data_IF_631392242667
#
_entry.id   IF_631392242667
#
_cell.length_a   1.000
_cell.length_b   1.000
_cell.length_c   1.000
_cell.angle_alpha   90.00
_cell.angle_beta   90.00
_cell.angle_gamma   90.00
#
_symmetry.space_group_name_H-M   'P 1'
#
loop_
_entity.id
_entity.type
_entity.pdbx_description
1 polymer ?
#
# COMPACT_ATOMS: atom_id res chain seq x y z
N UNK A 1 -10.11 -2.17 11.12
CA UNK A 1 -9.75 -0.90 12.19
C UNK A 1 -8.31 -0.61 12.50
N UNK A 2 -7.97 0.86 12.51
CA UNK A 2 -6.95 1.12 12.66
C UNK A 2 -7.21 1.35 14.39
N UNK A 3 -5.85 1.00 14.73
CA UNK A 3 -5.40 1.03 16.26
C UNK A 3 -4.91 2.42 16.23
N UNK A 4 -5.51 2.90 17.18
CA UNK A 4 -5.39 4.21 17.54
C UNK A 4 -4.10 4.22 18.06
N UNK A 5 -3.50 4.87 17.08
CA UNK A 5 -1.69 4.96 17.21
C UNK A 5 -2.01 5.72 18.34
N UNK A 6 -1.32 5.87 19.40
CA UNK A 6 -0.78 6.23 20.90
C UNK A 6 0.24 7.31 20.67
N UNK A 7 -0.17 8.27 20.32
CA UNK A 7 0.51 9.13 20.00
C UNK A 7 0.80 10.14 21.53
N UNK A 8 2.12 10.35 22.15
CA UNK A 8 2.79 11.02 22.85
C UNK A 8 3.45 12.60 22.25
N UNK A 9 4.12 13.15 22.83
CA UNK A 9 3.97 14.81 22.22
C UNK A 9 6.16 14.79 21.33
N UNK A 10 6.19 13.52 21.94
CA UNK A 10 7.40 13.15 21.26
C UNK A 10 7.27 12.57 19.48
N UNK A 11 6.12 11.78 19.27
CA UNK A 11 5.87 10.98 17.65
C UNK A 11 5.39 12.31 17.09
N UNK A 12 4.59 13.01 17.78
CA UNK A 12 4.12 13.73 17.21
C UNK A 12 4.94 15.14 16.90
N UNK A 13 5.78 15.40 17.57
CA UNK A 13 6.82 16.31 17.05
C UNK A 13 7.49 15.77 15.84
N UNK A 14 7.84 14.41 15.71
CA UNK A 14 8.75 13.98 14.59
C UNK A 14 7.53 13.80 13.70
N UNK A 15 6.49 14.09 13.92
CA UNK A 15 5.66 13.59 12.62
C UNK A 15 5.28 14.73 11.54
N UNK A 16 5.28 16.09 12.67
CA UNK A 16 4.54 16.88 12.19
C UNK A 16 6.12 17.74 11.17
N UNK A 17 7.47 17.49 12.33
CA UNK A 17 8.61 18.39 11.42
C UNK A 17 8.63 17.03 9.86
N UNK A 18 8.05 15.63 9.51
CA UNK A 18 8.45 15.42 8.82
C UNK A 18 7.15 15.86 7.49
N UNK A 19 6.24 16.10 7.96
CA UNK A 19 5.39 16.77 6.84
C UNK A 19 5.55 18.17 6.49
N UNK A 20 5.70 18.70 7.73
CA UNK A 20 6.53 20.21 7.01
C UNK A 20 7.46 19.93 6.11
N UNK A 21 8.75 19.31 6.50
CA UNK A 21 9.79 19.36 5.86
C UNK A 21 9.50 18.45 4.40
N UNK A 22 8.71 17.51 4.39
CA UNK A 22 8.13 16.94 3.25
C UNK A 22 7.34 17.91 2.16
N UNK A 23 6.72 19.09 2.86
CA UNK A 23 6.21 20.02 1.69
C UNK A 23 6.90 20.62 1.03
N UNK A 24 8.33 21.06 1.21
CA UNK A 24 9.22 22.03 0.93
C UNK A 24 10.44 20.88 0.02
N UNK A 25 9.87 19.69 -0.01
CA UNK A 25 11.28 18.29 -0.33
C UNK A 25 10.47 18.04 -2.00
N UNK A 26 11.51 17.88 -2.64
CA UNK A 26 11.46 17.31 -4.14
C UNK A 26 11.60 16.46 -4.40
N UNK A 27 12.32 15.19 -3.26
CA UNK A 27 12.47 14.08 -3.18
C UNK A 27 11.18 13.31 -2.93
N UNK A 28 10.89 12.04 -3.59
CA UNK A 28 9.77 10.97 -3.07
C UNK A 28 9.30 10.83 -1.64
N UNK A 29 8.54 10.63 -1.17
CA UNK A 29 7.77 10.74 0.18
C UNK A 29 8.79 9.38 0.64
N UNK A 30 9.04 8.38 -0.05
CA UNK A 30 10.03 6.64 0.53
C UNK A 30 11.37 7.73 1.40
N UNK A 31 12.32 7.99 0.09
CA UNK A 31 13.21 8.33 0.13
C UNK A 31 13.46 9.98 1.54
N UNK A 32 12.81 10.76 1.48
CA UNK A 32 12.64 11.59 2.13
C UNK A 32 12.27 11.18 3.75
N UNK A 33 11.37 10.01 3.63
CA UNK A 33 11.32 9.18 5.58
C UNK A 33 12.84 8.47 5.94
N UNK A 34 13.05 7.79 4.80
CA UNK A 34 14.42 7.02 4.95
C UNK A 34 15.45 8.06 5.38
N UNK A 35 16.03 9.22 4.87
CA UNK A 35 16.87 9.90 5.31
C UNK A 35 16.37 10.85 6.14
N UNK A 36 15.27 11.35 7.10
CA UNK A 36 14.79 11.47 8.08
C UNK A 36 15.37 10.72 9.07
N UNK A 37 14.82 9.31 9.05
CA UNK A 37 15.08 8.49 10.43
C UNK A 37 16.57 7.88 10.40
N UNK A 38 17.47 7.94 9.37
CA UNK A 38 18.95 8.05 9.08
C UNK A 38 19.77 9.42 10.32
N UNK A 39 18.94 10.36 9.92
CA UNK A 39 19.36 11.56 10.94
C UNK A 39 18.38 11.63 12.34
N UNK A 40 17.81 10.84 12.30
CA UNK A 40 17.17 10.81 14.19
C UNK A 40 17.19 9.40 14.21
N UNK A 41 18.45 8.73 14.73
CA UNK A 41 18.64 7.80 15.24
C UNK A 41 17.69 7.55 16.51
N UNK A 42 17.95 8.11 17.68
CA UNK A 42 16.99 8.27 18.76
C UNK A 42 15.56 7.41 18.76
N UNK A 43 14.92 7.47 17.53
CA UNK A 43 13.78 6.61 17.40
C UNK A 43 13.95 5.39 17.08
N UNK A 44 13.23 4.29 17.88
CA UNK A 44 12.89 3.18 18.00
C UNK A 44 12.33 2.88 16.73
N UNK A 45 12.30 1.21 16.64
CA UNK A 45 11.87 0.56 15.13
C UNK A 45 10.48 0.85 15.65
N UNK A 46 9.44 0.87 17.16
CA UNK A 46 8.04 0.77 17.04
C UNK A 46 7.85 2.44 16.95
N UNK A 47 8.53 3.21 17.18
CA UNK A 47 8.11 5.14 17.10
C UNK A 47 8.40 5.20 15.48
N UNK A 48 9.32 4.73 14.81
CA UNK A 48 9.44 4.79 13.02
C UNK A 48 8.09 3.89 12.19
N UNK A 49 7.57 3.02 13.23
CA UNK A 49 6.42 2.43 12.76
C UNK A 49 5.29 3.59 12.53
N UNK A 50 5.00 3.70 13.76
CA UNK A 50 4.10 4.37 14.16
C UNK A 50 3.91 6.16 13.43
N UNK A 51 4.97 6.62 13.16
CA UNK A 51 4.65 7.72 12.46
C UNK A 51 4.70 7.73 11.39
N UNK A 52 5.76 6.73 10.76
CA UNK A 52 5.47 6.53 8.97
C UNK A 52 4.03 6.11 9.00
N UNK A 53 3.16 5.07 9.62
CA UNK A 53 2.00 4.84 9.23
C UNK A 53 0.83 5.45 9.28
N UNK A 54 0.83 6.76 10.37
CA UNK A 54 0.49 8.05 10.64
C UNK A 54 0.66 9.22 9.59
N UNK A 55 1.90 9.25 9.33
CA UNK A 55 2.82 9.91 7.91
C UNK A 55 1.96 9.35 6.85
N UNK A 56 1.63 8.60 6.35
CA UNK A 56 1.13 7.87 4.82
C UNK A 56 -0.50 8.09 4.99
N UNK A 57 -0.87 7.87 6.22
CA UNK A 57 -2.32 8.32 6.76
C UNK A 57 -2.78 9.47 6.15
N UNK A 58 -2.30 10.35 6.71
CA UNK A 58 -2.45 11.90 6.62
C UNK A 58 -2.57 11.96 5.23
N UNK A 59 -1.38 12.35 4.71
CA UNK A 59 -1.15 12.43 3.23
C UNK A 59 -2.17 11.34 2.37
N UNK A 60 -2.65 10.36 2.59
CA UNK A 60 -3.53 9.91 1.47
C UNK A 60 -4.60 10.46 2.07
N UNK A 61 -5.20 10.74 2.97
CA UNK A 61 -6.68 11.72 3.28
C UNK A 61 -6.48 12.82 3.61
N UNK A 62 -5.52 13.40 3.21
CA UNK A 62 -4.97 15.05 3.32
C UNK A 62 -6.44 15.92 2.75
N UNK A 63 -7.28 15.92 1.42
CA UNK A 63 -8.09 16.52 0.98
C UNK A 63 -8.85 16.19 1.34
N UNK A 64 -9.51 14.98 2.43
CA UNK A 64 -10.15 14.83 3.55
C UNK A 64 -10.30 15.84 4.71
N UNK A 65 -9.12 15.57 5.35
CA UNK A 65 -9.05 15.86 6.48
C UNK A 65 -9.19 18.00 6.25
N UNK A 66 -8.61 18.00 5.16
CA UNK A 66 -8.72 19.57 5.18
C UNK A 66 -9.99 20.11 4.92
N UNK A 67 -11.17 19.28 4.92
CA UNK A 67 -12.46 19.79 4.18
C UNK A 67 -12.80 19.86 5.56
N UNK A 68 -12.60 19.54 7.22
CA UNK A 68 -12.87 19.90 8.50
C UNK A 68 -11.69 20.80 8.69
N UNK A 69 -10.80 21.04 8.10
CA UNK A 69 -9.91 22.37 8.86
C UNK A 69 -10.73 23.86 8.68
N UNK A 70 -10.38 24.34 9.89
CA UNK A 70 -10.62 25.86 9.64
C UNK A 70 -10.08 26.97 9.20
N UNK A 71 -8.88 26.25 8.58
CA UNK A 71 -8.04 27.36 8.20
C UNK A 71 -7.63 27.24 6.42
N UNK A 72 -7.53 28.32 5.58
CA UNK A 72 -7.39 28.56 4.17
C UNK A 72 -6.47 27.58 3.73
N UNK A 73 -4.91 27.55 4.77
CA UNK A 73 -3.73 27.11 4.21
C UNK A 73 -3.67 25.42 5.11
N UNK A 74 -2.46 24.59 4.27
CA UNK A 74 -2.23 23.50 5.18
C UNK A 74 -2.17 23.66 6.82
N UNK A 75 -2.54 23.83 7.89
CA UNK A 75 -2.02 23.55 8.48
C UNK A 75 -2.15 22.01 9.30
N UNK A 76 -0.85 21.34 9.12
CA UNK A 76 -0.02 20.12 9.48
C UNK A 76 -0.78 19.67 10.84
N UNK A 77 -0.54 20.80 12.38
CA UNK A 77 -0.98 20.43 13.43
C UNK A 77 -2.62 20.04 13.69
N UNK A 78 -3.42 21.03 12.79
CA UNK A 78 -4.79 20.88 12.86
C UNK A 78 -5.50 19.57 12.19
N UNK A 79 -4.56 19.49 11.12
CA UNK A 79 -5.29 18.18 10.24
C UNK A 79 -4.54 16.92 11.23
N UNK A 80 -3.52 17.00 11.61
CA UNK A 80 -3.52 15.85 12.45
C UNK A 80 -4.00 15.15 13.84
N UNK A 81 -4.76 16.79 14.33
CA UNK A 81 -5.36 16.94 15.48
C UNK A 81 -7.17 16.30 14.59
N UNK A 82 -7.57 16.52 13.52
CA UNK A 82 -8.28 16.38 12.76
C UNK A 82 -8.43 14.55 12.61
N UNK A 83 -7.35 14.10 12.17
CA UNK A 83 -7.00 12.56 11.82
C UNK A 83 -7.05 11.67 12.69
N UNK A 84 -6.85 12.57 14.13
CA UNK A 84 -6.95 11.59 15.40
C UNK A 84 -8.75 11.37 15.57
N UNK A 85 -9.59 12.35 15.19
CA UNK A 85 -11.04 12.23 15.46
C UNK A 85 -11.78 11.74 14.45
N UNK A 86 -11.75 11.73 13.29
CA UNK A 86 -12.07 11.58 12.08
C UNK A 86 -11.88 10.24 11.49
N UNK A 87 -12.69 9.48 11.29
CA UNK A 87 -11.95 8.06 10.49
C UNK A 87 -13.09 8.27 8.63
N UNK A 88 -11.65 8.49 7.87
CA UNK A 88 -12.36 9.03 6.17
C UNK A 88 -13.53 7.54 6.13
N UNK A 89 -13.14 6.36 6.55
CA UNK A 89 -13.57 5.21 5.82
C UNK A 89 -14.99 5.13 6.34
N UNK A 90 -15.73 5.73 7.43
CA UNK A 90 -16.70 5.28 8.98
C UNK A 90 -17.67 7.20 8.18
N UNK A 91 -17.15 8.15 8.43
CA UNK A 91 -17.64 9.49 8.20
C UNK A 91 -18.92 9.42 6.71
N UNK A 92 -19.67 9.86 7.28
CA UNK A 92 -21.34 10.06 6.65
C UNK A 92 -21.14 11.63 6.31
N UNK A 93 -20.20 12.64 6.62
CA UNK A 93 -20.82 14.18 6.55
C UNK A 93 -20.87 14.30 5.65
N UNK A 94 -21.97 14.86 4.91
CA UNK A 94 -22.15 15.89 3.42
C UNK A 94 -20.73 16.42 2.63
N UNK A 95 -20.08 15.88 2.28
CA UNK A 95 -18.73 17.26 1.31
C UNK A 95 -18.45 16.34 -0.22
N UNK A 96 -18.14 17.56 -0.89
CA UNK A 96 -17.95 16.55 -2.22
C UNK A 96 -16.92 15.42 -2.22
N UNK A 97 -17.44 14.62 -3.03
CA UNK A 97 -16.89 13.52 -3.44
C UNK A 97 -15.92 13.52 -3.66
N UNK A 98 -14.96 14.54 -4.17
CA UNK A 98 -13.67 14.43 -4.31
C UNK A 98 -13.10 14.44 -3.03
N UNK A 99 -13.58 15.35 -2.38
CA UNK A 99 -12.78 15.34 -0.90
C UNK A 99 -13.10 13.70 -0.07
N UNK A 100 -14.28 13.45 -0.28
CA UNK A 100 -14.79 12.20 0.44
C UNK A 100 -13.88 11.18 0.77
N UNK A 101 -13.23 11.43 -1.27
CA UNK A 101 -12.55 10.14 -1.55
C UNK A 101 -11.10 10.61 -1.52
N UNK A 102 -10.90 11.83 -1.08
CA UNK A 102 -9.28 12.25 -0.56
C UNK A 102 -8.79 12.63 -2.34
N UNK A 103 -9.46 12.84 -3.48
CA UNK A 103 -8.20 13.04 -4.31
C UNK A 103 -9.21 14.26 -5.34
N UNK A 104 -7.38 14.61 -5.94
CA UNK A 104 -8.14 16.18 -6.83
C UNK A 104 -8.75 16.10 -7.10
N UNK A 105 -9.60 17.21 -7.73
CA UNK A 105 -10.84 17.48 -8.24
C UNK A 105 -10.75 16.86 -9.74
N UNK A 106 -9.43 17.17 -10.54
CA UNK A 106 -9.34 16.89 -12.08
C UNK A 106 -8.86 15.49 -12.08
N UNK A 107 -8.56 14.60 -10.92
CA UNK A 107 -7.83 13.52 -11.43
C UNK A 107 -9.49 12.96 -11.05
N UNK A 108 -9.86 12.95 -10.00
CA UNK A 108 -11.30 12.39 -10.02
C UNK A 108 -12.32 12.68 -10.79
N UNK A 109 -12.97 13.62 -11.56
CA UNK A 109 -13.38 13.86 -12.57
C UNK A 109 -12.93 13.18 -13.76
N UNK A 110 -11.54 12.61 -13.94
CA UNK A 110 -11.03 12.12 -14.90
C UNK A 110 -11.65 10.54 -15.25
N UNK A 111 -11.80 9.81 -13.79
CA UNK A 111 -12.01 8.38 -13.51
C UNK A 111 -13.42 8.65 -13.56
N UNK A 112 -13.98 9.75 -13.24
CA UNK A 112 -15.93 9.15 -13.25
C UNK A 112 -16.21 9.36 -14.80
N UNK A 113 -15.31 10.31 -15.18
CA UNK A 113 -15.88 10.34 -16.84
C UNK A 113 -15.52 9.10 -18.02
N UNK A 114 -14.62 8.37 -17.21
CA UNK A 114 -14.18 7.00 -17.69
C UNK A 114 -15.09 5.99 -17.30
N UNK A 115 -15.82 5.73 -15.83
CA UNK A 115 -16.18 4.74 -15.18
C UNK A 115 -17.69 4.72 -15.06
N UNK A 116 -17.66 6.10 -15.04
CA UNK A 116 -19.16 6.03 -14.17
C UNK A 116 -18.86 6.48 -13.19
N UNK A 117 -20.13 7.38 -12.25
CA UNK A 117 -20.17 8.19 -10.84
C UNK A 117 -19.71 6.52 -10.00
N UNK A 118 -20.24 5.64 -9.38
CA UNK A 118 -20.65 4.97 -9.02
C UNK A 118 -19.63 3.72 -8.73
N UNK A 119 -18.89 3.42 -10.22
CA UNK A 119 -17.58 2.50 -10.63
C UNK A 119 -16.28 3.49 -10.04
N UNK A 120 -16.30 4.54 -10.32
CA UNK A 120 -15.38 5.49 -10.17
C UNK A 120 -14.93 5.99 -9.05
N UNK A 121 -16.24 6.08 -8.28
CA UNK A 121 -16.04 6.77 -6.41
C UNK A 121 -15.08 5.60 -5.70
N UNK A 122 -16.10 4.18 -6.20
CA UNK A 122 -15.52 2.63 -5.73
C UNK A 122 -14.06 2.85 -6.01
N UNK A 123 -13.66 2.77 -7.20
CA UNK A 123 -12.24 2.97 -6.93
C UNK A 123 -11.25 3.78 -6.78
N UNK A 124 -11.69 4.97 -6.33
CA UNK A 124 -11.31 5.93 -5.96
C UNK A 124 -10.78 5.46 -4.46
N UNK A 125 -12.15 4.98 -3.84
CA UNK A 125 -12.09 4.43 -2.09
C UNK A 125 -11.14 3.15 -2.47
N UNK A 126 -10.84 2.58 -3.13
CA UNK A 126 -10.10 0.95 -3.13
C UNK A 126 -8.26 1.32 -3.01
N UNK A 127 -8.02 2.32 -4.02
CA UNK A 127 -7.29 3.30 -4.19
C UNK A 127 -6.48 3.74 -2.83
N UNK A 128 -7.20 4.37 -1.91
CA UNK A 128 -6.89 5.21 -1.07
C UNK A 128 -7.45 3.94 0.19
N UNK A 129 -7.22 2.70 0.07
CA UNK A 129 -7.46 1.93 0.98
C UNK A 129 -5.73 1.22 1.54
N UNK A 130 -5.35 0.36 2.32
CA UNK A 130 -3.74 -0.26 2.43
C UNK A 130 -4.18 -1.65 1.50
N UNK A 131 -3.33 -1.59 0.32
CA UNK A 131 -3.39 -2.93 -0.32
C UNK A 131 -2.86 -3.68 0.27
N UNK A 132 -3.00 -5.24 0.18
CA UNK A 132 -2.60 -6.24 0.91
C UNK A 132 -1.21 -6.56 0.29
N UNK A 133 -0.41 -7.41 1.08
CA UNK A 133 0.53 -7.97 1.00
C UNK A 133 0.34 -9.47 -0.27
N UNK A 134 0.42 -9.46 -1.29
CA UNK A 134 0.45 -10.35 -2.26
C UNK A 134 1.61 -11.23 -2.76
N UNK A 135 1.58 -12.55 -2.54
CA UNK A 135 2.95 -13.47 -3.23
C UNK A 135 2.39 -14.38 -4.34
N UNK A 136 3.29 -14.87 -4.86
CA UNK A 136 2.73 -16.10 -5.97
C UNK A 136 4.20 -17.14 -5.22
N UNK A 137 3.07 -18.26 -5.31
CA UNK A 137 4.13 -19.18 -4.67
C UNK A 137 4.68 -20.04 -6.12
N UNK A 138 6.25 -20.45 -5.88
CA UNK A 138 6.89 -20.92 -7.29
C UNK A 138 6.62 -22.67 -7.11
N UNK A 139 5.66 -22.67 -8.84
CA UNK A 139 5.36 -24.12 -8.29
C UNK A 139 5.97 -25.20 -8.32
N UNK A 140 7.02 -24.82 -8.86
CA UNK A 140 8.31 -25.48 -8.93
C UNK A 140 9.68 -26.15 -7.49
N UNK A 141 9.02 -24.95 -6.72
CA UNK A 141 9.44 -25.52 -5.63
C UNK A 141 8.56 -25.87 -4.47
N UNK A 142 7.15 -25.32 -4.08
CA UNK A 142 6.08 -26.03 -3.73
C UNK A 142 5.14 -25.66 -4.10
N UNK A 143 3.93 -26.71 -3.54
CA UNK A 143 2.52 -26.28 -4.06
C UNK A 143 1.83 -25.25 -2.88
N UNK A 144 0.98 -24.04 -3.55
CA UNK A 144 0.21 -23.50 -2.35
C UNK A 144 -0.30 -23.97 -1.79
N UNK A 145 -0.95 -24.73 -1.46
CA UNK A 145 -1.48 -26.22 -0.22
C UNK A 145 -0.62 -26.46 0.90
N UNK A 146 0.71 -26.70 0.22
CA UNK A 146 1.81 -27.25 1.33
C UNK A 146 2.19 -25.69 1.67
N UNK A 147 2.11 -24.97 1.37
CA UNK A 147 2.77 -23.10 1.97
C UNK A 147 1.81 -23.07 2.68
N UNK A 148 0.52 -23.15 2.29
CA UNK A 148 -0.47 -22.51 3.30
C UNK A 148 -0.79 -23.66 4.70
N UNK A 149 -0.50 -24.82 4.68
CA UNK A 149 -0.41 -25.50 5.63
C UNK A 149 0.82 -25.28 6.41
N UNK A 150 1.65 -24.81 6.04
CA UNK A 150 2.87 -24.56 6.75
C UNK A 150 3.03 -23.45 7.43
N UNK A 151 2.25 -22.10 6.43
CA UNK A 151 2.16 -20.83 6.62
C UNK A 151 1.27 -19.73 6.65
N UNK A 152 0.03 -20.73 6.53
CA UNK A 152 -0.98 -20.17 6.42
C UNK A 152 -2.07 -19.16 7.97
N UNK A 153 -1.78 -20.13 8.71
CA UNK A 153 -2.31 -19.64 10.08
C UNK A 153 -1.17 -18.84 10.50
N UNK A 154 0.10 -18.52 10.54
CA UNK A 154 1.43 -17.65 11.11
C UNK A 154 1.32 -16.15 10.64
N UNK A 155 0.85 -16.25 9.02
CA UNK A 155 0.89 -15.08 8.22
C UNK A 155 -0.57 -14.40 7.89
N UNK A 156 -1.63 -15.09 8.37
CA UNK A 156 -2.83 -15.24 8.24
C UNK A 156 -3.11 -14.73 6.51
N UNK A 157 -2.07 -15.82 5.98
CA UNK A 157 -2.52 -15.92 4.61
C UNK A 157 -3.73 -16.63 3.79
N UNK A 158 -4.22 -16.01 2.99
CA UNK A 158 -5.75 -16.48 2.23
C UNK A 158 -5.37 -16.64 0.72
N UNK A 159 -5.94 -17.71 -0.15
CA UNK A 159 -5.74 -17.93 -1.75
C UNK A 159 -6.63 -16.44 -1.88
N UNK A 160 -5.98 -16.06 -3.24
CA UNK A 160 -6.22 -15.00 -3.94
C UNK A 160 -7.60 -15.79 -5.01
N UNK A 161 -8.32 -14.62 -5.34
CA UNK A 161 -9.41 -15.23 -5.83
C UNK A 161 -9.71 -15.42 -7.63
N UNK A 162 -8.45 -15.21 -7.94
CA UNK A 162 -8.45 -15.40 -9.45
C UNK A 162 -6.80 -16.09 -10.06
N UNK A 163 -5.72 -15.55 -8.98
CA UNK A 163 -5.00 -16.79 -9.20
C UNK A 163 -4.46 -17.85 -8.64
N UNK A 164 -4.83 -18.99 -9.47
CA UNK A 164 -3.90 -20.37 -8.48
C UNK A 164 -2.41 -20.23 -7.49
N UNK A 165 -1.79 -19.57 -8.10
CA UNK A 165 -0.36 -20.05 -7.57
C UNK A 165 -0.48 -18.21 -6.44
N UNK A 166 -1.00 -17.82 -6.25
CA UNK A 166 -1.32 -16.51 -5.45
C UNK A 166 -2.09 -16.30 -4.10
N UNK A 167 -1.39 -16.01 -3.11
CA UNK A 167 -1.82 -15.63 -1.68
C UNK A 167 -1.72 -14.15 -1.67
N UNK A 168 -2.68 -13.91 -0.34
CA UNK A 168 -2.66 -12.62 -0.04
C UNK A 168 -2.67 -12.54 1.56
N UNK A 169 -2.46 -11.56 2.08
CA UNK A 169 -2.27 -11.21 3.75
C UNK A 169 -2.86 -9.58 3.31
N UNK A 170 -3.93 -9.00 4.51
CA UNK A 170 -3.90 -7.83 5.13
C UNK A 170 -2.88 -7.70 5.61
N UNK A 171 -2.36 -8.50 6.64
CA UNK A 171 -1.20 -8.14 7.66
C UNK A 171 -0.16 -7.13 7.31
N UNK A 172 0.45 -6.30 8.09
CA UNK A 172 2.09 -5.82 7.78
C UNK A 172 3.00 -7.11 8.22
N UNK A 173 3.50 -7.69 7.44
CA UNK A 173 4.70 -8.70 7.59
C UNK A 173 5.50 -8.06 6.75
N UNK A 174 6.84 -8.62 7.61
CA UNK A 174 8.23 -8.88 6.81
C UNK A 174 8.68 -9.77 6.14
N UNK A 175 8.15 -9.48 4.88
CA UNK A 175 8.13 -10.72 3.56
C UNK A 175 9.51 -11.60 3.81
N UNK A 176 11.08 -10.99 3.98
CA UNK A 176 12.13 -11.02 4.60
C UNK A 176 12.20 -11.75 5.59
N UNK A 177 11.43 -11.87 6.29
CA UNK A 177 11.31 -13.35 7.72
C UNK A 177 10.89 -14.29 7.65
N UNK A 178 9.77 -15.11 6.31
CA UNK A 178 9.45 -16.30 6.10
C UNK A 178 10.73 -16.36 5.49
N UNK A 179 10.83 -18.03 6.03
CA UNK A 179 12.10 -18.50 5.35
C UNK A 179 11.82 -18.94 3.93
N UNK A 180 10.66 -19.05 4.07
CA UNK A 180 10.75 -19.44 2.68
C UNK A 180 11.26 -18.40 1.06
N UNK A 181 11.15 -17.36 1.70
CA UNK A 181 11.39 -16.39 0.72
C UNK A 181 12.76 -16.47 0.04
N UNK A 182 13.81 -16.76 1.43
CA UNK A 182 15.74 -17.19 0.80
C UNK A 182 15.62 -18.19 -0.38
N UNK A 183 14.42 -18.93 0.16
CA UNK A 183 14.73 -20.42 -0.76
C UNK A 183 13.93 -20.38 -2.04
N UNK A 184 13.35 -19.42 -2.27
CA UNK A 184 12.64 -18.94 -3.69
C UNK A 184 11.39 -19.64 -3.71
N UNK A 185 10.58 -20.23 -2.52
CA UNK A 185 9.62 -20.43 -2.79
C UNK A 185 8.66 -19.93 -3.11
N UNK A 186 8.74 -18.60 -2.79
CA UNK A 186 7.20 -17.25 -3.21
C UNK A 186 8.40 -16.20 -3.92
N UNK A 187 7.75 -15.59 -3.99
CA UNK A 187 7.94 -14.04 -4.62
C UNK A 187 6.66 -12.82 -4.58
N UNK A 188 7.02 -11.67 -4.20
CA UNK A 188 6.01 -10.94 -4.45
C UNK A 188 5.33 -10.37 -4.91
N UNK A 189 4.36 -10.42 -5.66
CA UNK A 189 3.79 -9.79 -6.65
C UNK A 189 2.43 -9.89 -6.72
N UNK A 190 1.67 -8.70 -7.17
CA UNK A 190 0.49 -8.76 -7.30
C UNK A 190 -0.09 -9.48 -8.25
N UNK A 191 -1.56 -9.72 -7.58
CA UNK A 191 -2.68 -10.48 -8.22
C UNK A 191 -2.84 -10.60 -9.84
N UNK A 192 -2.92 -9.08 -9.59
CA UNK A 192 -3.43 -8.77 -11.33
C UNK A 192 -2.01 -8.94 -12.43
N UNK A 193 -0.76 -8.84 -11.93
CA UNK A 193 0.41 -9.00 -12.40
C UNK A 193 0.63 -10.11 -12.95
N UNK A 194 0.26 -11.34 -12.01
CA UNK A 194 0.02 -12.45 -12.04
C UNK A 194 -0.78 -13.54 -13.23
N UNK A 195 -1.90 -12.86 -13.19
CA UNK A 195 -3.02 -13.11 -14.26
C UNK A 195 -2.10 -12.40 -15.13
N UNK A 196 -1.87 -11.34 -15.58
CA UNK A 196 -1.34 -10.88 -16.97
C UNK A 196 0.05 -11.80 -17.44
N UNK A 197 0.75 -12.21 -16.66
CA UNK A 197 1.65 -12.76 -17.05
C UNK A 197 1.22 -14.27 -17.40
N UNK A 198 0.03 -15.12 -17.05
CA UNK A 198 -0.34 -16.31 -17.39
C UNK A 198 -1.17 -16.27 -18.68
N UNK A 199 -1.38 -14.87 -19.21
CA UNK A 199 -1.58 -14.90 -20.69
C UNK A 199 -0.85 -14.99 -21.72
N UNK A 200 0.52 -14.91 -21.57
CA UNK A 200 1.47 -15.29 -22.18
C UNK A 200 1.76 -16.96 -22.80
N UNK A 201 1.66 -17.62 -21.87
CA UNK A 201 1.58 -18.71 -22.48
C UNK A 201 2.83 -19.68 -23.48
N UNK A 202 3.58 -19.49 -23.40
CA UNK A 202 4.81 -19.78 -24.12
C UNK A 202 4.99 -21.17 -24.22
N UNK A 203 5.03 -21.70 -25.36
CA UNK A 203 5.73 -23.15 -25.71
C UNK A 203 6.65 -23.71 -25.78
N UNK A 204 7.40 -24.94 -25.32
CA UNK A 204 8.55 -25.39 -25.01
C UNK A 204 9.62 -25.11 -26.28
N UNK A 205 10.08 -24.31 -26.35
CA UNK A 205 10.97 -23.65 -27.49
C UNK A 205 10.75 -22.34 -27.92
N UNK A 206 9.81 -21.88 -27.43
CA UNK A 206 9.67 -20.32 -27.73
C UNK A 206 11.03 -19.11 -27.65
N UNK A 207 10.63 -18.40 -27.94
CA UNK A 207 11.65 -17.50 -27.54
C UNK A 207 11.13 -16.26 -27.09
N UNK A 208 10.96 -16.33 -25.76
CA UNK A 208 10.60 -14.91 -25.13
C UNK A 208 11.39 -13.68 -24.95
N UNK A 209 11.11 -12.15 -25.01
CA UNK A 209 11.73 -11.49 -24.97
C UNK A 209 10.63 -10.51 -23.83
N UNK A 210 10.74 -10.48 -22.38
CA UNK A 210 10.64 -9.37 -21.90
C UNK A 210 11.04 -7.76 -21.64
N UNK A 211 10.77 -7.02 -22.79
CA UNK A 211 11.53 -5.74 -22.64
C UNK A 211 11.60 -4.76 -21.88
N UNK A 212 9.63 -4.87 -20.59
CA UNK A 212 9.88 -3.90 -19.20
C UNK A 212 10.14 -5.40 -18.20
N UNK A 213 10.78 -6.31 -18.21
CA UNK A 213 11.24 -7.10 -17.11
C UNK A 213 11.04 -6.45 -15.89
N UNK A 214 12.20 -5.36 -15.52
CA UNK A 214 11.96 -4.88 -14.27
C UNK A 214 12.88 -5.97 -13.57
N UNK A 215 12.01 -6.60 -12.12
CA UNK A 215 13.28 -7.56 -11.81
C UNK A 215 12.78 -8.66 -12.13
N UNK A 216 11.67 -9.31 -13.07
CA UNK A 216 12.39 -10.45 -13.89
C UNK A 216 10.43 -11.10 -13.36
N UNK A 217 9.41 -10.06 -12.42
CA UNK A 217 8.76 -10.94 -11.66
C UNK A 217 7.63 -11.78 -12.60
N UNK A 218 7.49 -11.18 -14.00
CA UNK A 218 6.12 -11.31 -15.24
C UNK A 218 7.18 -12.93 -16.02
N UNK A 219 8.21 -12.86 -15.84
CA UNK A 219 9.12 -13.77 -16.70
C UNK A 219 9.46 -15.22 -15.89
N UNK A 220 9.24 -14.87 -14.49
CA UNK A 220 9.02 -16.10 -13.27
C UNK A 220 8.49 -16.54 -13.16
N UNK A 221 7.02 -16.32 -14.02
CA UNK A 221 5.66 -16.56 -13.83
C UNK A 221 5.65 -17.57 -14.95
N UNK A 222 5.94 -17.63 -16.27
CA UNK A 222 6.10 -18.21 -17.37
C UNK A 222 7.48 -19.37 -17.66
N UNK A 223 8.45 -19.13 -16.96
CA UNK A 223 9.73 -19.54 -16.94
C UNK A 223 9.03 -20.87 -16.39
N UNK A 224 8.82 -21.75 -15.95
CA UNK A 224 8.14 -22.95 -15.41
C UNK A 224 7.89 -23.85 -16.31
N UNK A 225 7.11 -23.26 -17.38
CA UNK A 225 6.45 -23.83 -18.45
C UNK A 225 7.24 -24.15 -19.82
#
# INVERSE_FOLDING_TARGET
>A
MLDKFFFNSFRESHLLHLLHSFQECNLPLRLHVRKYFLNNKNLGSNDRRVITDSLYHILRWKNFFCYFSKYNTVDWKDIFHISQKVNPLEDDTLMPAWDKVSFPYWLYKKIIRSLGLEVGTNVCYVLNTQAPVTIRINPIKMTRENFLLKWGSKYNLQPCMKSHLGLYTTQKISIQSISGFHKGQFEVQDEGSQLMANLIKPNPGDIVLDYCAGSGGKSLVFAPH
#
